data_IF_040838019895
#
_entry.id   IF_040838019895
#
_cell.length_a   1.000
_cell.length_b   1.000
_cell.length_c   1.000
_cell.angle_alpha   90.00
_cell.angle_beta   90.00
_cell.angle_gamma   90.00
#
_symmetry.space_group_name_H-M   'P 1'
#
loop_
_entity.id
_entity.type
_entity.pdbx_description
1 polymer ?
#
# COMPACT_ATOMS: atom_id res chain seq x y z
N UNK A 1 23.14 26.01 -3.06
CA UNK A 1 22.38 25.52 -3.92
C UNK A 1 21.37 24.35 -4.22
N UNK A 2 20.46 25.16 -4.78
CA UNK A 2 18.83 24.28 -5.12
C UNK A 2 19.01 22.84 -5.64
N UNK A 3 18.96 21.88 -5.24
CA UNK A 3 19.43 20.62 -5.54
C UNK A 3 18.01 20.60 -6.28
N UNK A 4 17.63 20.22 -7.15
CA UNK A 4 16.60 19.99 -8.44
C UNK A 4 16.18 18.79 -7.98
N UNK A 5 14.96 18.00 -7.12
CA UNK A 5 14.42 17.08 -7.51
C UNK A 5 13.99 16.31 -8.79
N UNK A 6 14.80 14.98 -9.16
CA UNK A 6 14.42 14.63 -10.08
C UNK A 6 13.77 13.08 -9.93
N UNK A 7 13.11 12.78 -11.24
CA UNK A 7 12.62 11.18 -11.15
C UNK A 7 13.16 10.37 -10.86
N UNK A 8 13.20 9.80 -9.45
CA UNK A 8 13.72 8.06 -9.78
C UNK A 8 12.91 6.99 -9.90
N UNK A 9 13.93 6.22 -10.16
CA UNK A 9 14.74 5.97 -10.94
C UNK A 9 14.77 6.07 -12.56
N UNK A 10 15.76 6.69 -12.79
CA UNK A 10 16.09 7.04 -14.51
C UNK A 10 16.82 6.78 -15.03
N UNK A 11 16.54 6.05 -16.40
CA UNK A 11 17.22 5.58 -17.52
C UNK A 11 19.07 6.88 -17.88
N UNK A 12 18.20 7.82 -18.17
CA UNK A 12 19.02 9.14 -18.52
C UNK A 12 20.40 9.33 -17.13
N UNK A 13 19.82 8.86 -16.36
CA UNK A 13 20.86 9.09 -15.06
C UNK A 13 21.63 7.79 -14.28
N UNK A 14 21.17 6.84 -15.29
CA UNK A 14 22.13 5.70 -14.80
C UNK A 14 21.40 5.03 -13.67
N UNK A 15 20.47 5.25 -13.15
CA UNK A 15 19.80 4.46 -12.24
C UNK A 15 19.16 3.21 -12.19
N UNK A 16 19.66 2.60 -13.84
CA UNK A 16 18.74 1.59 -14.43
C UNK A 16 20.44 0.34 -14.07
N UNK A 17 21.39 0.37 -13.42
CA UNK A 17 22.72 -0.07 -14.06
C UNK A 17 22.36 -1.28 -13.92
N UNK A 18 21.68 -1.92 -12.84
CA UNK A 18 21.41 -3.65 -12.27
C UNK A 18 20.20 -3.74 -13.06
N UNK A 19 20.36 -5.32 -13.42
CA UNK A 19 19.27 -5.70 -14.33
C UNK A 19 18.17 -5.66 -14.07
N UNK A 20 17.20 -5.07 -14.39
CA UNK A 20 15.72 -5.18 -14.07
C UNK A 20 15.30 -3.87 -12.95
N UNK A 21 16.97 -3.65 -12.43
CA UNK A 21 16.44 -2.77 -10.92
C UNK A 21 14.97 -1.45 -11.37
N UNK A 22 15.32 -1.15 -12.49
CA UNK A 22 14.06 0.07 -12.60
C UNK A 22 13.18 -0.48 -12.76
N UNK A 23 12.75 -1.78 -13.57
CA UNK A 23 11.33 -2.17 -13.40
C UNK A 23 10.32 -2.34 -12.17
N UNK A 24 11.31 -3.38 -11.45
CA UNK A 24 11.47 -4.33 -10.56
C UNK A 24 11.16 -2.88 -9.03
N UNK A 25 11.66 -1.23 -9.06
CA UNK A 25 11.21 -0.37 -9.07
C UNK A 25 9.95 -0.31 -8.56
N UNK A 26 9.43 0.20 -10.44
CA UNK A 26 8.29 0.43 -10.66
C UNK A 26 7.32 -0.37 -10.05
N UNK A 27 7.34 -1.98 -9.68
CA UNK A 27 6.89 -2.71 -9.86
C UNK A 27 6.74 -2.63 -8.07
N UNK A 28 7.60 -2.59 -7.24
CA UNK A 28 7.47 -1.79 -6.38
C UNK A 28 6.42 -0.93 -5.67
N UNK A 29 6.96 0.47 -6.27
CA UNK A 29 5.94 1.26 -5.69
C UNK A 29 4.84 1.10 -6.35
N UNK A 30 4.35 -0.11 -7.55
CA UNK A 30 3.07 0.12 -7.74
C UNK A 30 2.45 -0.62 -6.07
N UNK A 31 3.14 -1.65 -5.87
CA UNK A 31 3.45 -2.61 -4.61
C UNK A 31 2.43 -1.52 -3.72
N UNK A 32 3.23 -0.50 -3.31
CA UNK A 32 3.21 0.42 -2.21
C UNK A 32 2.42 1.31 -2.16
N UNK A 33 1.43 1.53 -3.47
CA UNK A 33 0.29 2.51 -3.72
C UNK A 33 -0.68 1.35 -3.06
N UNK A 34 -0.49 0.20 -3.48
CA UNK A 34 -1.79 -0.57 -3.54
C UNK A 34 -1.88 -1.41 -1.76
N UNK A 35 -0.88 -1.48 -1.08
CA UNK A 35 -0.65 -1.99 -0.20
C UNK A 35 -1.05 -0.50 0.83
N UNK A 36 -1.16 1.08 0.63
CA UNK A 36 -1.62 1.98 0.73
C UNK A 36 -3.18 1.96 1.12
N UNK A 37 -3.86 1.45 -0.38
CA UNK A 37 -5.08 1.63 -0.22
C UNK A 37 -5.68 0.38 0.48
N UNK A 38 -5.24 -0.30 0.75
CA UNK A 38 -5.68 -2.21 1.44
C UNK A 38 -5.37 -1.97 2.65
N UNK A 39 -4.46 -1.04 3.55
CA UNK A 39 -4.18 -0.35 4.88
C UNK A 39 -5.60 0.66 5.02
N UNK A 40 -5.80 1.77 4.23
CA UNK A 40 -6.22 2.63 4.59
C UNK A 40 -8.17 2.31 4.82
N UNK A 41 -8.59 1.28 3.42
CA UNK A 41 -9.78 0.54 4.05
C UNK A 41 -9.76 -0.51 4.96
N UNK A 42 -8.70 -1.22 5.58
CA UNK A 42 -8.39 -1.64 6.83
C UNK A 42 -8.83 -1.07 7.84
N UNK A 43 -8.18 0.51 8.21
CA UNK A 43 -8.32 1.16 9.36
C UNK A 43 -10.03 1.71 9.17
N UNK A 44 -10.61 2.04 7.98
CA UNK A 44 -12.10 2.18 7.82
C UNK A 44 -12.92 1.57 8.05
N UNK A 45 -12.75 0.30 7.62
CA UNK A 45 -13.42 -1.25 8.26
C UNK A 45 -13.19 -1.06 9.73
N UNK A 46 -12.59 -0.98 10.48
CA UNK A 46 -11.71 -1.52 12.06
C UNK A 46 -12.97 -0.36 12.64
N UNK A 47 -12.73 1.03 12.43
CA UNK A 47 -13.93 2.23 12.15
C UNK A 47 -15.13 1.90 12.65
N UNK A 48 -15.18 1.89 11.38
CA UNK A 48 -16.73 0.76 11.06
C UNK A 48 -17.38 -0.21 12.34
N UNK A 49 -16.70 -0.89 12.13
CA UNK A 49 -16.76 -2.11 13.03
C UNK A 49 -17.11 -1.53 14.63
N UNK A 50 -16.44 -0.64 15.04
CA UNK A 50 -16.20 0.14 16.71
C UNK A 50 -17.43 1.03 16.69
N UNK A 51 -17.53 1.14 15.89
CA UNK A 51 -18.95 2.65 15.80
C UNK A 51 -20.11 1.36 15.25
N UNK A 52 -19.70 0.67 14.74
CA UNK A 52 -21.57 -0.45 14.68
C UNK A 52 -21.94 -1.03 16.25
N UNK A 53 -23.48 -1.08 16.07
CA UNK A 53 -24.03 -1.74 16.78
C UNK A 53 -23.46 -3.73 16.95
N UNK A 54 -23.34 -4.02 18.61
CA UNK A 54 -23.06 -5.31 19.05
C UNK A 54 -23.28 -5.89 17.83
N UNK A 55 -24.53 -6.15 17.13
CA UNK A 55 -25.33 -7.37 16.60
C UNK A 55 -24.42 -7.56 15.35
N UNK A 56 -23.86 -6.45 15.13
CA UNK A 56 -23.40 -6.00 13.56
C UNK A 56 -21.68 -6.54 13.62
N UNK A 57 -21.02 -6.62 14.88
CA UNK A 57 -19.47 -6.23 15.13
C UNK A 57 -19.40 -8.25 14.96
N UNK A 58 -20.21 -8.96 15.31
CA UNK A 58 -19.66 -10.21 15.29
C UNK A 58 -19.36 -10.80 13.92
N UNK A 59 -20.52 -10.41 13.00
CA UNK A 59 -20.58 -10.71 11.15
C UNK A 59 -18.88 -9.78 10.50
N UNK A 60 -18.34 -8.40 10.78
CA UNK A 60 -17.73 -8.00 10.34
C UNK A 60 -16.21 -8.15 10.73
N UNK A 61 -15.89 -9.21 11.63
CA UNK A 61 -14.72 -9.48 11.85
C UNK A 61 -13.99 -10.51 10.96
N UNK A 62 -14.79 -11.26 9.97
CA UNK A 62 -14.71 -12.08 8.72
C UNK A 62 -14.12 -11.19 7.74
N UNK A 63 -14.51 -10.28 6.72
CA UNK A 63 -14.13 -9.49 6.48
C UNK A 63 -12.43 -8.79 7.13
N UNK A 64 -12.58 -7.92 7.80
CA UNK A 64 -11.54 -7.29 8.71
C UNK A 64 -10.09 -8.44 8.90
N UNK A 65 -10.61 -9.23 9.31
CA UNK A 65 -9.23 -10.59 9.15
C UNK A 65 -8.73 -10.69 7.94
N UNK A 66 -9.91 -10.92 6.48
CA UNK A 66 -9.21 -10.74 4.91
C UNK A 66 -8.26 -9.98 4.92
N UNK A 67 -8.42 -8.66 5.47
CA UNK A 67 -7.72 -7.37 4.99
C UNK A 67 -6.93 -7.41 5.61
N UNK A 68 -6.61 -7.67 6.92
CA UNK A 68 -5.54 -7.79 7.71
C UNK A 68 -4.39 -8.79 6.92
N UNK A 69 -4.93 -9.83 6.33
CA UNK A 69 -4.10 -10.92 5.98
C UNK A 69 -3.58 -10.50 4.26
N UNK A 70 -4.42 -10.05 3.56
CA UNK A 70 -3.88 -8.78 2.16
C UNK A 70 -3.08 -7.83 2.48
N UNK A 71 -2.66 -7.10 4.08
CA UNK A 71 -1.91 -6.18 4.30
C UNK A 71 -0.75 -6.72 4.99
N UNK A 72 -0.51 -8.12 5.49
CA UNK A 72 0.33 -8.26 6.39
C UNK A 72 1.37 -9.21 5.18
#
# INVERSE_FOLDING_TARGET
>A
MLRECRPFPSYDYGDCQEDGFCELWRAAAAGMVVAAIVGGLTIFALLATMCSQRRKRSKAWAPVSFMLILYG
#
